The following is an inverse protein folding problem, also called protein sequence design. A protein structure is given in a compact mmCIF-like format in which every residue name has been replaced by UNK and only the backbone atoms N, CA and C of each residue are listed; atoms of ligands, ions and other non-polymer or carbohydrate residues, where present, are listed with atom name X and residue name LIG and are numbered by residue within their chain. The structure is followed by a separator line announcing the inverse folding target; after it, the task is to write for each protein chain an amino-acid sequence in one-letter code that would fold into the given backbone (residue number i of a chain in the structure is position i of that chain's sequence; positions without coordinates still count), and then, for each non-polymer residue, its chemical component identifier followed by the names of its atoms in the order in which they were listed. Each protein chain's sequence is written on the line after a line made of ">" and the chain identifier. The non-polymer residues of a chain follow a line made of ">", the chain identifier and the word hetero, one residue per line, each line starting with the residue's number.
data_IF_828260165054
#
_entry.id   IF_828260165054
#
_cell.length_a   1.000
_cell.length_b   1.000
_cell.length_c   1.000
_cell.angle_alpha   90.00
_cell.angle_beta   90.00
_cell.angle_gamma   90.00
#
_symmetry.space_group_name_H-M   'P 1'
#
loop_
_entity.id
_entity.type
_entity.pdbx_description
1 polymer ?
#
# COMPACT_ATOMS: atom_id res chain seq x y z
N UNK A 1 -14.44 -2.72 -5.55
CA UNK A 1 -13.11 -3.81 -5.90
C UNK A 1 -12.76 -4.47 -4.44
N UNK A 2 -13.25 -5.80 -4.76
CA UNK A 2 -12.39 -6.70 -3.85
C UNK A 2 -10.97 -7.10 -4.05
N UNK A 3 -10.87 -7.93 -3.00
CA UNK A 3 -9.33 -7.99 -3.07
C UNK A 3 -8.42 -8.33 -4.42
N UNK A 4 -9.21 -9.57 -5.12
CA UNK A 4 -9.07 -10.11 -5.94
C UNK A 4 -8.51 -9.05 -7.10
N UNK A 5 -9.36 -8.37 -7.77
CA UNK A 5 -9.44 -6.79 -8.45
C UNK A 5 -8.33 -6.34 -8.17
N UNK A 6 -8.26 -5.83 -7.13
CA UNK A 6 -6.71 -5.10 -6.30
C UNK A 6 -5.66 -5.62 -6.96
N UNK A 7 -5.59 -6.38 -6.75
CA UNK A 7 -4.18 -7.95 -6.79
C UNK A 7 -3.86 -7.78 -8.22
N UNK A 8 -5.02 -8.31 -9.19
CA UNK A 8 -4.88 -7.74 -10.41
C UNK A 8 -4.65 -6.24 -11.43
N UNK A 9 -5.01 -5.45 -10.50
CA UNK A 9 -5.16 -3.99 -10.81
C UNK A 9 -4.00 -3.67 -11.28
N UNK A 10 -3.46 -2.86 -12.59
CA UNK A 10 -2.13 -2.15 -12.72
C UNK A 10 -2.10 -1.23 -11.78
N UNK A 11 -2.00 -0.53 -10.94
CA UNK A 11 -1.83 0.68 -9.62
C UNK A 11 -1.16 -0.14 -8.88
N UNK A 12 -1.97 -1.42 -8.34
CA UNK A 12 -1.03 -2.48 -7.23
C UNK A 12 -0.25 -3.15 -8.15
N UNK A 13 -0.11 -3.67 -9.03
CA UNK A 13 0.88 -3.68 -9.68
C UNK A 13 2.44 -3.57 -9.74
N UNK A 14 2.27 -1.90 -10.06
CA UNK A 14 3.34 -1.21 -10.43
C UNK A 14 3.58 -0.24 -9.09
N UNK A 15 2.70 -0.76 -8.20
CA UNK A 15 3.38 0.09 -6.54
C UNK A 15 4.26 -1.45 -5.63
N UNK A 16 3.57 -2.65 -5.61
CA UNK A 16 4.12 -3.30 -5.66
C UNK A 16 5.69 -4.11 -6.01
N UNK A 17 5.67 -4.01 -7.70
CA UNK A 17 6.98 -3.80 -8.33
C UNK A 17 8.00 -3.23 -7.65
N UNK A 18 7.53 -1.61 -7.39
CA UNK A 18 8.78 -0.19 -7.03
C UNK A 18 8.45 -0.62 -5.97
N UNK A 19 8.17 -1.42 -4.58
CA UNK A 19 8.61 -1.47 -3.69
C UNK A 19 9.45 -3.01 -3.40
N UNK A 20 9.31 -3.77 -4.94
CA UNK A 20 9.98 -4.99 -4.87
C UNK A 20 9.42 -6.33 -4.15
N UNK A 21 7.91 -6.22 -4.01
CA UNK A 21 7.37 -6.91 -3.41
C UNK A 21 6.15 -7.68 -4.19
N UNK A 22 6.01 -7.60 -5.23
CA UNK A 22 4.51 -8.19 -6.32
C UNK A 22 4.79 -10.02 -6.28
N UNK A 23 5.85 -10.18 -5.47
CA UNK A 23 5.68 -11.84 -5.45
C UNK A 23 4.65 -11.90 -3.92
N UNK A 24 4.69 -11.10 -3.10
CA UNK A 24 4.09 -10.96 -1.77
C UNK A 24 2.84 -10.49 -2.20
N UNK A 25 2.55 -9.66 -2.94
CA UNK A 25 1.04 -9.62 -3.67
C UNK A 25 0.32 -10.68 -4.56
N UNK A 26 1.50 -11.12 -4.78
CA UNK A 26 1.23 -12.60 -5.75
C UNK A 26 0.69 -13.79 -4.97
N UNK A 27 1.06 -13.69 -3.73
CA UNK A 27 1.02 -15.28 -2.61
C UNK A 27 -0.21 -14.73 -1.90
N UNK A 28 -0.36 -13.44 -1.32
CA UNK A 28 -1.70 -13.01 -0.71
C UNK A 28 -2.81 -13.47 -1.22
N UNK A 29 -3.84 -14.43 -0.27
CA UNK A 29 -5.06 -14.82 -1.01
C UNK A 29 -6.14 -14.09 -0.43
N UNK A 30 -6.03 -12.71 0.44
CA UNK A 30 -6.69 -12.05 0.97
C UNK A 30 -6.16 -10.58 1.53
N UNK A 31 -6.90 -9.94 2.04
CA UNK A 31 -6.23 -8.59 2.90
C UNK A 31 -5.34 -8.61 3.70
N UNK A 32 -5.90 -9.54 4.38
CA UNK A 32 -5.64 -10.03 6.11
C UNK A 32 -4.10 -11.27 5.50
N UNK A 33 -4.16 -12.07 4.75
CA UNK A 33 -2.96 -12.43 3.86
C UNK A 33 -1.74 -11.82 3.69
N UNK A 34 -2.20 -10.85 2.79
CA UNK A 34 -1.54 -9.66 2.80
C UNK A 34 -0.80 -8.69 4.16
N UNK A 35 -1.27 -8.44 4.75
CA UNK A 35 -1.07 -7.94 5.81
C UNK A 35 0.07 -8.77 6.72
N UNK A 36 -0.31 -10.28 6.92
CA UNK A 36 0.70 -11.48 7.64
C UNK A 36 1.96 -11.20 6.74
N UNK A 37 2.06 -10.94 5.21
CA UNK A 37 3.00 -11.38 4.51
C UNK A 37 3.99 -10.34 4.88
N UNK A 38 3.17 -9.22 4.93
CA UNK A 38 4.15 -7.64 4.79
C UNK A 38 4.56 -7.08 6.50
N UNK A 39 3.84 -7.59 7.53
CA UNK A 39 4.64 -7.79 8.79
C UNK A 39 5.18 -8.56 9.08
N UNK A 40 5.52 -9.81 8.60
CA UNK A 40 6.16 -10.64 8.57
C UNK A 40 7.78 -10.67 7.89
N UNK A 41 7.50 -10.10 6.69
CA UNK A 41 8.59 -9.41 5.88
C UNK A 41 9.10 -7.94 6.25
N UNK A 42 8.87 -7.06 7.00
CA UNK A 42 8.90 -6.39 7.73
C UNK A 42 10.21 -6.03 8.79
N UNK A 43 10.10 -7.43 9.65
CA UNK A 43 10.69 -7.97 10.83
C UNK A 43 11.01 -7.00 11.52
N UNK A 44 10.55 -6.92 12.83
CA UNK A 44 10.83 -5.92 13.99
C UNK A 44 12.19 -5.12 14.09
N UNK A 45 13.63 -6.09 13.88
CA UNK A 45 15.23 -5.61 13.90
C UNK A 45 15.52 -4.82 12.30
N UNK A 46 14.59 -5.38 11.27
CA UNK A 46 15.31 -5.38 9.80
C UNK A 46 14.34 -4.15 9.49
N UNK A 47 13.14 -3.26 9.66
CA UNK A 47 12.21 -2.57 9.08
C UNK A 47 12.13 -2.65 7.80
N UNK A 48 12.44 -3.94 6.90
CA UNK A 48 12.91 -3.98 5.48
C UNK A 48 11.70 -3.57 4.91
N UNK A 49 9.92 -3.72 5.28
CA UNK A 49 8.89 -2.51 4.40
C UNK A 49 8.94 -1.36 4.41
N UNK A 50 9.24 -0.79 5.93
CA UNK A 50 9.59 0.31 6.11
C UNK A 50 10.53 1.00 5.03
N UNK A 51 11.50 0.38 5.07
CA UNK A 51 12.57 0.83 4.00
C UNK A 51 12.19 1.30 3.02
N UNK A 52 11.83 -0.10 2.21
CA UNK A 52 11.05 -0.17 0.47
C UNK A 52 10.36 0.64 0.58
N UNK A 53 9.47 1.14 1.43
CA UNK A 53 8.26 2.33 1.42
C UNK A 53 8.89 3.80 1.37
N UNK A 54 9.80 4.03 2.10
CA UNK A 54 10.17 5.19 1.76
C UNK A 54 11.38 5.33 0.78
N UNK A 55 11.84 4.71 0.14
CA UNK A 55 12.38 4.41 -0.87
C UNK A 55 12.27 4.64 -2.15
N UNK A 56 10.73 3.94 -2.52
CA UNK A 56 9.54 4.34 -3.02
C UNK A 56 8.69 5.27 -2.87
N UNK A 57 8.62 5.93 -1.89
CA UNK A 57 8.17 7.47 -1.55
C UNK A 57 8.58 8.51 -2.45
N UNK A 58 10.18 8.51 -2.27
CA UNK A 58 11.08 9.65 -3.28
C UNK A 58 10.69 9.26 -4.48
N UNK A 59 10.34 8.71 -4.96
CA UNK A 59 10.12 8.37 -6.61
C UNK A 59 9.03 7.73 -7.47
N UNK A 60 7.61 8.22 -6.07
CA UNK A 60 6.38 8.12 -6.75
C UNK A 60 5.86 9.76 -7.34
N UNK A 61 4.80 8.89 -7.95
CA UNK A 61 3.74 10.71 -8.43
C UNK A 61 3.22 10.84 -7.34
N UNK A 62 2.40 12.02 -7.53
CA UNK A 62 1.32 12.20 -6.82
C UNK A 62 0.27 11.40 -6.31
N UNK A 63 -0.24 10.48 -7.93
CA UNK A 63 -1.00 9.38 -7.58
C UNK A 63 -0.71 8.35 -6.94
N UNK A 64 0.56 8.02 -7.16
CA UNK A 64 1.06 6.51 -6.92
C UNK A 64 1.64 7.19 -4.93
N UNK A 65 1.61 8.03 -4.72
CA UNK A 65 2.10 8.27 -3.39
C UNK A 65 0.77 7.98 -2.60
N UNK A 66 -0.07 8.35 -2.87
CA UNK A 66 -1.48 8.03 -2.41
C UNK A 66 -2.03 6.73 -2.48
N UNK A 67 -1.51 6.02 -2.83
CA UNK A 67 -2.04 4.47 -3.21
C UNK A 67 -1.07 3.68 -2.40
N UNK A 68 0.37 4.20 -2.08
CA UNK A 68 1.38 4.14 -1.35
C UNK A 68 1.09 4.01 0.30
N UNK A 69 0.42 4.97 0.83
CA UNK A 69 -0.30 5.78 2.29
C UNK A 69 -1.23 4.68 2.03
N UNK A 70 -2.05 4.49 1.40
CA UNK A 70 -2.93 3.68 1.57
C UNK A 70 -2.74 2.08 1.58
N UNK A 71 -1.84 1.40 0.89
CA UNK A 71 -0.84 0.04 1.10
C UNK A 71 -0.87 0.27 2.29
N UNK A 72 0.19 1.39 3.04
CA UNK A 72 0.66 1.15 4.24
C UNK A 72 -0.40 1.05 5.53
N UNK A 73 -1.63 1.86 4.93
CA UNK A 73 -2.85 1.49 5.93
C UNK A 73 -2.85 0.31 6.23
N UNK A 74 -3.44 -0.63 5.04
CA UNK A 74 -4.10 -1.78 5.11
C UNK A 74 -3.17 -2.78 5.49
N UNK A 75 -1.85 -2.56 5.28
CA UNK A 75 -0.86 -3.73 5.33
C UNK A 75 -0.26 -3.42 7.29
N UNK A 76 -1.06 -2.63 8.06
CA UNK A 76 -0.96 -2.42 9.45
C UNK A 76 0.53 -1.36 9.86
N UNK A 77 0.53 -0.22 8.99
CA UNK A 77 1.65 0.89 8.68
C UNK A 77 1.02 2.13 8.80
N UNK A 78 -0.21 2.08 9.15
CA UNK A 78 -1.06 3.55 8.89
C UNK A 78 0.30 4.63 9.69
N UNK A 79 0.66 4.71 10.62
CA UNK A 79 1.82 5.65 11.21
C UNK A 79 2.63 5.89 10.11
N UNK A 80 3.36 4.92 9.45
CA UNK A 80 4.26 5.21 8.40
C UNK A 80 3.99 6.25 6.94
N UNK A 81 2.36 5.76 6.68
CA UNK A 81 1.59 6.75 5.80
C UNK A 81 1.94 8.51 6.24
N UNK A 82 1.18 8.17 7.95
CA UNK A 82 1.20 9.53 8.15
C UNK A 82 2.99 10.47 8.29
N UNK A 83 3.29 9.19 8.60
CA UNK A 83 4.92 10.55 8.85
C UNK A 83 5.21 10.76 7.40
N UNK A 84 4.96 10.10 6.53
CA UNK A 84 5.46 10.52 5.05
C UNK A 84 4.71 11.62 4.43
N UNK A 85 3.40 11.82 4.68
CA UNK A 85 2.63 12.99 4.22
C UNK A 85 2.54 14.06 5.23
N UNK A 86 3.15 14.07 6.49
CA UNK A 86 3.65 15.44 7.52
C UNK A 86 1.85 15.47 7.97
N UNK A 87 1.28 14.05 8.02
CA UNK A 87 -0.19 14.53 8.82
C UNK A 87 -0.86 15.10 7.74
N UNK A 88 -1.04 15.24 6.20
CA UNK A 88 -1.87 15.01 5.19
C UNK A 88 -2.83 14.02 4.37
N UNK A 89 -2.19 12.77 4.71
CA UNK A 89 -2.34 11.60 4.91
C UNK A 89 -4.35 11.81 3.99
N UNK A 90 -4.94 11.96 4.47
CA UNK A 90 -6.43 11.32 4.27
C UNK A 90 -6.94 13.01 3.79
N UNK A 91 -6.36 13.59 3.89
CA UNK A 91 -7.19 14.94 2.74
C UNK A 91 -6.59 14.53 1.27
N UNK A 92 -5.53 13.87 1.48
CA UNK A 92 -4.91 13.60 -0.21
C UNK A 92 -5.34 11.99 -1.04
N UNK A 93 -6.08 11.33 0.09
CA UNK A 93 -6.34 10.10 -0.70
C UNK A 93 -7.84 10.68 -1.22
N UNK A 94 -8.50 11.64 -1.00
CA UNK A 94 -9.68 11.98 -1.91
C UNK A 94 -8.94 12.60 -3.11
N UNK A 95 -7.91 12.68 -3.19
CA UNK A 95 -7.63 13.77 -4.26
C UNK A 95 -7.44 12.81 -5.95
N UNK A 96 -6.88 11.35 -5.30
CA UNK A 96 -6.94 9.83 -6.18
C UNK A 96 -7.70 10.29 -7.28
N UNK A 97 -7.31 9.73 -8.81
CA UNK A 97 -8.41 9.75 -10.19
C UNK A 97 -7.85 8.58 -10.66
N UNK A 98 -9.37 7.93 -11.57
CA UNK A 98 -9.02 7.20 -12.35
C UNK A 98 -8.97 5.89 -11.45
N UNK A 99 -7.69 4.90 -11.96
CA UNK A 99 -7.94 3.43 -11.38
C UNK A 99 -6.88 3.91 -10.23
N UNK A 100 -6.09 5.01 -10.09
CA UNK A 100 -5.85 4.67 -8.77
C UNK A 100 -6.69 5.24 -7.76
N UNK A 101 -7.53 6.14 -7.90
CA UNK A 101 -8.74 6.09 -7.25
C UNK A 101 -9.54 4.48 -6.81
N UNK A 102 -9.88 3.74 -7.34
CA UNK A 102 -10.32 2.37 -7.30
C UNK A 102 -9.71 1.52 -6.15
N UNK A 103 -8.02 1.76 -7.02
CA UNK A 103 -7.05 0.63 -5.81
C UNK A 103 -7.00 1.65 -4.53
N UNK A 104 -7.08 2.67 -4.02
CA UNK A 104 -6.94 3.33 -2.94
C UNK A 104 -8.51 2.98 -1.93
N UNK A 105 -9.25 3.26 -2.81
CA UNK A 105 -10.91 2.91 -1.94
C UNK A 105 -10.59 1.61 -1.94
N UNK A 106 -10.52 0.54 -2.34
CA UNK A 106 -10.27 -0.61 -1.87
C UNK A 106 -9.31 -1.51 -1.14
N UNK A 107 -8.38 -0.55 -0.85
CA UNK A 107 -7.21 -0.20 0.26
C UNK A 107 -8.10 0.29 1.79
N UNK A 108 -8.97 1.19 1.60
CA UNK A 108 -9.49 1.69 2.66
C UNK A 108 -10.44 1.34 2.83
N UNK A 109 -11.45 0.84 1.81
CA UNK A 109 -12.49 -0.19 2.41
C UNK A 109 -12.33 -1.63 2.63
N UNK A 110 -11.17 -2.27 3.29
CA UNK A 110 -10.44 -3.20 3.10
C UNK A 110 -10.96 -3.60 4.60
N UNK A 111 -12.08 -4.63 5.14
CA UNK A 111 -12.07 -4.34 6.41
C UNK A 111 -11.28 -5.41 6.88
N UNK A 112 -10.51 -5.46 7.68
CA UNK A 112 -9.40 -6.06 8.31
C UNK A 112 -9.32 -6.52 9.56
N UNK A 113 -10.99 -7.25 9.78
CA UNK A 113 -11.16 -7.62 10.53
C UNK A 113 -9.86 -9.34 10.93
#
# INVERSE_FOLDING_TARGET
>A
MNFAEFKMSQPARIMFRKMGLLDHLAAASSWRDLRELIVEFNHPDQGNFVKRVRECDGVCSSGERILLHAICYVTDFAWLADDLAEGSVWRDMSRASGDFQRAVAACIAAEVY
#
